data_IF_450873384290
#
_entry.id   IF_450873384290
#
_cell.length_a   1.000
_cell.length_b   1.000
_cell.length_c   1.000
_cell.angle_alpha   90.00
_cell.angle_beta   90.00
_cell.angle_gamma   90.00
#
_symmetry.space_group_name_H-M   'P 1'
#
loop_
_entity.id
_entity.type
_entity.pdbx_description
1 polymer ?
#
# COMPACT_ATOMS: atom_id res chain seq x y z
N UNK A 1 -23.57 25.01 6.31
CA UNK A 1 -22.09 25.07 6.71
C UNK A 1 -21.57 26.11 5.54
N UNK A 2 -21.17 27.54 6.19
CA UNK A 2 -20.51 28.32 5.38
C UNK A 2 -19.17 28.25 5.16
N UNK A 3 -18.05 27.45 4.48
CA UNK A 3 -17.57 27.47 3.91
C UNK A 3 -16.64 28.62 3.97
N UNK A 4 -15.64 28.89 5.23
CA UNK A 4 -14.51 30.29 4.63
C UNK A 4 -13.59 30.01 3.82
N UNK A 5 -13.58 30.81 2.72
CA UNK A 5 -13.38 30.72 1.52
C UNK A 5 -11.60 30.77 1.94
N UNK A 6 -10.67 29.64 1.37
CA UNK A 6 -9.61 29.99 1.22
C UNK A 6 -8.90 31.38 1.60
N UNK A 7 -7.88 31.80 2.38
CA UNK A 7 -7.08 32.96 2.09
C UNK A 7 -6.36 33.06 1.05
N UNK A 8 -6.09 34.29 0.27
CA UNK A 8 -6.05 34.98 -0.74
C UNK A 8 -4.59 34.79 -1.11
N UNK A 9 -3.63 34.33 -0.16
CA UNK A 9 -2.87 34.48 0.34
C UNK A 9 -2.25 32.63 -0.45
N UNK A 10 -3.61 31.25 -0.16
CA UNK A 10 -3.07 30.35 -0.55
C UNK A 10 -3.33 29.95 -1.82
N UNK A 11 -3.89 31.01 -2.97
CA UNK A 11 -4.15 31.16 -4.25
C UNK A 11 -3.41 30.71 -5.35
N UNK A 12 -1.93 31.48 -5.13
CA UNK A 12 -0.66 31.12 -5.84
C UNK A 12 -0.29 29.65 -5.66
N UNK A 13 0.00 29.06 -4.63
CA UNK A 13 0.32 27.61 -4.12
C UNK A 13 -0.61 26.91 -4.64
N UNK A 14 -2.51 27.15 -4.46
CA UNK A 14 -3.23 26.14 -4.92
C UNK A 14 -2.94 25.90 -6.39
N UNK A 15 -2.60 26.96 -7.28
CA UNK A 15 -2.75 26.95 -8.76
C UNK A 15 -1.47 26.13 -9.13
N UNK A 16 -0.24 26.13 -7.92
CA UNK A 16 0.76 25.89 -8.71
C UNK A 16 0.55 23.82 -7.88
N UNK A 17 -0.41 23.36 -7.28
CA UNK A 17 -0.85 22.22 -6.83
C UNK A 17 -1.66 21.35 -7.71
N UNK A 18 -2.22 22.42 -8.69
CA UNK A 18 -3.37 22.11 -9.73
C UNK A 18 -2.64 21.97 -10.87
N UNK A 19 -1.44 22.49 -11.40
CA UNK A 19 -0.35 22.39 -11.88
C UNK A 19 0.24 20.71 -12.12
N UNK A 20 0.53 21.16 -11.07
CA UNK A 20 1.18 19.50 -10.35
C UNK A 20 0.68 18.56 -10.74
N UNK A 21 -0.49 18.66 -10.36
CA UNK A 21 -1.54 17.40 -10.71
C UNK A 21 -1.69 17.36 -11.72
N UNK A 22 -2.07 18.24 -12.96
CA UNK A 22 -2.12 17.95 -14.89
C UNK A 22 -1.29 17.45 -15.08
N UNK A 23 0.30 17.86 -14.73
CA UNK A 23 1.53 17.47 -14.95
C UNK A 23 1.79 15.90 -14.71
N UNK A 24 1.59 15.78 -13.05
CA UNK A 24 1.78 14.24 -12.57
C UNK A 24 0.35 13.34 -13.00
N UNK A 25 -0.82 13.43 -13.14
CA UNK A 25 -1.66 12.52 -13.70
C UNK A 25 -1.79 12.71 -14.75
N UNK A 26 -1.00 12.86 -15.78
CA UNK A 26 -1.34 13.43 -17.33
C UNK A 26 -2.38 11.94 -17.86
N UNK A 27 -3.74 12.48 -18.16
CA UNK A 27 -4.33 11.58 -18.56
C UNK A 27 -6.18 10.44 -17.91
N UNK A 28 -5.24 10.98 -16.23
CA UNK A 28 -5.94 10.09 -15.31
C UNK A 28 -6.94 11.43 -14.95
N UNK A 29 -8.17 11.98 -15.55
CA UNK A 29 -8.85 12.31 -14.95
C UNK A 29 -9.31 11.99 -13.22
N UNK A 30 -9.57 11.06 -13.19
CA UNK A 30 -10.42 10.70 -12.06
C UNK A 30 -9.20 11.28 -10.60
N UNK A 31 -7.98 10.84 -10.78
CA UNK A 31 -7.30 10.41 -9.91
C UNK A 31 -7.28 12.54 -9.46
N UNK A 32 -7.19 13.26 -10.62
CA UNK A 32 -6.99 14.82 -10.65
C UNK A 32 -8.07 15.41 -10.07
N UNK A 33 -9.33 14.51 -10.97
CA UNK A 33 -10.38 15.25 -9.76
C UNK A 33 -10.85 15.66 -8.21
N UNK A 34 -10.24 14.06 -7.68
CA UNK A 34 -10.32 12.95 -6.51
C UNK A 34 -9.51 14.68 -5.57
N UNK A 35 -8.11 14.46 -6.22
CA UNK A 35 -7.00 15.20 -5.66
C UNK A 35 -7.52 16.85 -5.43
N UNK A 36 -8.26 17.17 -6.36
CA UNK A 36 -8.32 18.76 -6.82
C UNK A 36 -9.81 18.45 -5.63
N UNK A 37 -10.43 18.06 -5.65
CA UNK A 37 -12.08 18.12 -4.57
C UNK A 37 -11.50 17.89 -3.01
N UNK A 38 -10.51 16.91 -3.02
CA UNK A 38 -10.79 16.95 -1.22
C UNK A 38 -9.31 17.95 -1.46
N UNK A 39 -8.20 18.78 -2.22
CA UNK A 39 -7.61 19.43 -1.47
C UNK A 39 -8.42 20.50 -0.71
N UNK A 40 -9.09 20.90 -2.20
CA UNK A 40 -10.12 22.19 -1.86
C UNK A 40 -11.07 22.24 -0.55
N UNK A 41 -11.51 20.97 -0.18
CA UNK A 41 -12.51 20.60 0.78
C UNK A 41 -11.66 21.01 1.68
N UNK A 42 -10.53 20.24 1.95
CA UNK A 42 -9.30 20.36 3.40
C UNK A 42 -9.08 21.60 3.65
N UNK A 43 -8.35 22.68 2.38
CA UNK A 43 -8.32 23.73 3.17
C UNK A 43 -9.75 24.69 2.86
N UNK A 44 -10.71 24.38 2.91
CA UNK A 44 -11.82 24.89 3.20
C UNK A 44 -12.41 25.19 4.57
N UNK A 45 -12.32 23.76 4.68
CA UNK A 45 -12.48 23.43 5.89
C UNK A 45 -11.70 23.55 7.05
N UNK A 46 -9.90 23.50 7.06
CA UNK A 46 -8.78 24.06 7.89
C UNK A 46 -9.41 23.44 9.02
N UNK A 47 -9.87 22.04 9.22
CA UNK A 47 -10.63 21.05 10.44
C UNK A 47 -9.29 21.25 11.64
N UNK A 48 -7.55 21.15 11.32
CA UNK A 48 -6.94 21.38 12.42
C UNK A 48 -6.67 22.86 12.45
N UNK A 49 -7.50 23.74 12.23
CA UNK A 49 -7.62 25.15 12.54
C UNK A 49 -6.00 25.79 12.28
N UNK A 50 -4.83 25.40 11.31
CA UNK A 50 -4.05 25.68 11.37
C UNK A 50 -3.47 26.83 10.89
N UNK A 51 -2.74 27.48 11.67
CA UNK A 51 -2.03 29.33 11.00
C UNK A 51 -1.66 29.59 9.35
N UNK A 52 -1.92 30.16 8.82
CA UNK A 52 -2.05 30.45 7.87
C UNK A 52 -0.99 29.94 6.97
N UNK A 53 0.61 30.22 8.20
CA UNK A 53 1.74 29.89 7.51
C UNK A 53 2.00 28.90 7.41
N UNK A 54 1.43 27.97 8.46
CA UNK A 54 1.49 26.70 8.17
C UNK A 54 0.44 25.96 7.03
N UNK A 55 -0.45 25.78 7.02
CA UNK A 55 -1.38 25.89 5.82
C UNK A 55 -0.27 26.10 3.84
N UNK A 56 0.35 27.00 4.01
CA UNK A 56 1.21 27.69 3.14
C UNK A 56 2.37 26.45 2.81
N UNK A 57 3.34 26.19 4.61
CA UNK A 57 3.64 25.02 4.16
C UNK A 57 3.33 23.73 4.02
N UNK A 58 2.38 23.10 4.60
CA UNK A 58 1.72 22.03 3.68
C UNK A 58 0.82 22.25 2.73
N UNK A 59 0.69 23.04 1.93
CA UNK A 59 0.41 23.17 0.43
C UNK A 59 1.26 22.77 -0.16
N UNK A 60 2.73 24.00 0.15
CA UNK A 60 3.81 23.51 -0.61
C UNK A 60 4.76 22.44 -0.77
N UNK A 61 4.84 21.43 0.24
CA UNK A 61 4.99 19.85 0.49
C UNK A 61 4.04 18.98 -0.12
N UNK A 62 2.97 18.98 -0.21
CA UNK A 62 1.38 18.56 -1.01
C UNK A 62 2.09 18.71 -2.72
N UNK A 63 2.17 19.68 -2.85
CA UNK A 63 3.03 20.28 -4.32
C UNK A 63 4.02 19.69 -4.71
N UNK A 64 5.03 19.65 -3.94
CA UNK A 64 6.34 18.85 -3.98
C UNK A 64 6.27 16.99 -3.71
N UNK A 65 4.92 16.85 -3.16
CA UNK A 65 4.77 15.78 -3.36
C UNK A 65 4.36 15.32 -4.69
N UNK A 66 3.17 15.62 -4.89
CA UNK A 66 2.74 15.56 -6.19
C UNK A 66 4.36 15.66 -7.83
N UNK A 67 4.61 16.56 -7.24
CA UNK A 67 5.91 16.59 -8.48
C UNK A 67 6.63 15.69 -8.11
N UNK A 68 6.98 15.12 -7.34
CA UNK A 68 8.01 14.27 -7.11
C UNK A 68 8.16 12.91 -6.29
N UNK A 69 7.46 12.47 -5.63
CA UNK A 69 6.79 11.31 -5.35
C UNK A 69 5.99 10.39 -5.80
N UNK A 70 5.44 11.14 -6.94
CA UNK A 70 4.19 10.27 -7.83
C UNK A 70 4.77 9.88 -9.13
N UNK A 71 4.82 8.39 -9.36
CA UNK A 71 5.20 7.92 -10.62
C UNK A 71 4.30 7.41 -11.15
N UNK A 72 3.73 7.41 -12.47
CA UNK A 72 3.04 6.72 -12.53
C UNK A 72 2.86 5.49 -13.59
N UNK A 73 2.51 4.57 -13.81
CA UNK A 73 2.31 3.45 -14.51
C UNK A 73 1.46 3.24 -15.31
N UNK A 74 1.84 3.16 -16.65
CA UNK A 74 1.28 3.17 -18.05
C UNK A 74 0.85 1.63 -18.36
N UNK A 75 0.40 1.18 -19.01
CA UNK A 75 0.02 -0.14 -19.07
C UNK A 75 0.19 0.21 -20.70
N UNK A 76 0.58 -1.07 -21.14
CA UNK A 76 1.39 -1.06 -22.75
C UNK A 76 0.42 -2.55 -22.97
N UNK A 77 -0.28 -1.67 -23.82
CA UNK A 77 -1.50 -2.28 -24.32
C UNK A 77 -0.73 -3.69 -25.49
N UNK A 78 0.11 -3.37 -26.03
CA UNK A 78 1.41 -4.71 -26.36
C UNK A 78 1.59 -5.32 -26.39
N UNK A 79 2.18 -5.55 -24.80
CA UNK A 79 2.66 -6.43 -24.04
C UNK A 79 2.11 -6.92 -23.10
N UNK A 80 0.92 -6.41 -22.67
CA UNK A 80 0.26 -6.52 -20.92
C UNK A 80 1.19 -5.93 -20.37
N UNK A 81 2.34 -5.26 -19.85
CA UNK A 81 3.13 -5.03 -18.84
C UNK A 81 3.30 -3.54 -18.75
N UNK A 82 3.26 -3.02 -17.67
CA UNK A 82 3.27 -1.82 -16.89
C UNK A 82 4.84 -1.12 -17.31
N UNK A 83 4.63 -0.33 -17.56
CA UNK A 83 5.94 1.10 -17.84
C UNK A 83 5.62 2.02 -16.97
N UNK A 84 7.12 2.36 -16.24
CA UNK A 84 6.90 3.69 -15.51
C UNK A 84 7.25 4.85 -15.99
N UNK A 85 6.25 5.96 -15.65
CA UNK A 85 6.49 6.86 -16.39
C UNK A 85 7.27 8.14 -15.38
N UNK A 86 8.79 8.58 -15.56
CA UNK A 86 9.16 9.09 -14.90
C UNK A 86 9.33 10.79 -15.83
N UNK A 87 9.25 11.62 -15.08
CA UNK A 87 9.06 12.95 -15.53
C UNK A 87 10.43 13.83 -14.84
N UNK A 88 10.93 14.77 -15.75
CA UNK A 88 12.63 15.32 -15.49
C UNK A 88 12.19 15.75 -14.08
N UNK A 89 10.98 15.85 -13.45
CA UNK A 89 10.96 16.75 -12.49
C UNK A 89 11.73 15.57 -11.26
N UNK A 90 10.95 14.22 -11.83
CA UNK A 90 11.61 12.91 -10.49
C UNK A 90 13.19 13.08 -10.62
N UNK A 91 13.91 13.10 -11.69
CA UNK A 91 14.92 13.13 -12.24
C UNK A 91 15.98 14.03 -11.18
N UNK A 92 15.09 15.69 -10.85
CA UNK A 92 16.07 16.73 -10.53
C UNK A 92 16.06 16.58 -9.33
N UNK A 93 15.06 15.82 -8.34
CA UNK A 93 15.47 15.67 -7.31
C UNK A 93 15.99 14.66 -6.37
N UNK A 94 17.12 13.61 -7.68
CA UNK A 94 18.06 13.20 -6.92
C UNK A 94 17.96 11.39 -6.61
N UNK A 95 16.55 11.17 -5.98
CA UNK A 95 16.20 9.96 -5.75
C UNK A 95 15.92 8.98 -6.39
N UNK A 96 16.90 8.38 -7.14
CA UNK A 96 16.48 7.39 -7.82
C UNK A 96 15.84 6.12 -7.03
N UNK A 97 14.52 6.03 -7.70
CA UNK A 97 14.03 4.72 -7.18
C UNK A 97 14.28 3.59 -7.90
N UNK A 98 14.93 3.19 -7.56
CA UNK A 98 15.19 1.60 -8.01
C UNK A 98 14.19 0.73 -8.01
N UNK A 99 13.33 0.47 -8.88
CA UNK A 99 11.70 -0.28 -8.84
C UNK A 99 12.80 -1.64 -9.45
N UNK A 100 14.08 -1.86 -8.97
CA UNK A 100 14.22 -3.49 -9.71
C UNK A 100 15.22 -4.02 -8.50
N UNK A 101 15.81 -3.39 -7.52
CA UNK A 101 16.69 -4.31 -6.70
C UNK A 101 15.13 -5.14 -5.36
N UNK A 102 15.17 -6.16 -6.30
CA UNK A 102 14.63 -7.34 -4.96
C UNK A 102 15.87 -7.54 -4.55
N UNK A 103 16.00 -7.19 -3.21
CA UNK A 103 16.96 -7.19 -2.57
C UNK A 103 17.48 -8.84 -2.31
N UNK A 104 18.78 -9.30 -2.58
CA UNK A 104 18.58 -10.48 -2.71
C UNK A 104 18.90 -11.66 -1.62
N UNK A 105 19.21 -10.58 -0.29
CA UNK A 105 19.07 -11.00 0.97
C UNK A 105 17.59 -10.97 1.17
N UNK A 106 16.82 -10.23 1.63
CA UNK A 106 15.33 -10.63 1.64
C UNK A 106 14.70 -11.91 0.96
N UNK A 107 15.23 -11.96 -0.73
CA UNK A 107 14.58 -12.91 -1.07
C UNK A 107 15.23 -14.75 -0.93
N UNK A 108 16.32 -14.33 -0.31
CA UNK A 108 16.94 -15.64 0.32
C UNK A 108 16.25 -16.16 1.62
N UNK A 109 15.70 -15.10 2.54
CA UNK A 109 15.16 -15.30 3.77
C UNK A 109 13.77 -15.70 3.21
N UNK A 110 13.00 -14.89 2.81
CA UNK A 110 11.65 -15.39 1.83
C UNK A 110 11.67 -17.13 1.75
N UNK A 111 12.81 -17.56 0.77
CA UNK A 111 12.91 -19.17 0.48
C UNK A 111 13.42 -20.04 2.10
N UNK A 112 14.05 -19.22 2.68
CA UNK A 112 14.09 -20.17 3.80
C UNK A 112 13.09 -20.30 4.50
N UNK A 113 12.64 -19.33 5.16
CA UNK A 113 11.25 -19.09 5.69
C UNK A 113 10.25 -20.18 5.02
N UNK A 114 9.93 -19.97 3.86
CA UNK A 114 9.09 -21.11 3.39
C UNK A 114 9.33 -22.94 3.23
N UNK A 115 10.58 -23.02 3.21
CA UNK A 115 11.10 -24.34 3.68
C UNK A 115 11.58 -24.72 5.40
N UNK A 116 10.78 -23.87 6.10
CA UNK A 116 11.27 -23.95 7.59
C UNK A 116 9.73 -24.23 8.09
N UNK A 117 8.51 -23.58 7.16
CA UNK A 117 7.14 -23.82 7.22
C UNK A 117 6.70 -25.45 6.47
N UNK A 118 7.31 -25.71 5.34
CA UNK A 118 6.85 -27.05 5.07
C UNK A 118 7.34 -28.39 6.01
N UNK A 119 8.93 -28.17 6.74
CA UNK A 119 9.04 -29.36 7.55
C UNK A 119 8.55 -29.11 9.02
N UNK A 120 8.15 -27.95 9.14
CA UNK A 120 7.24 -28.12 10.20
C UNK A 120 5.90 -28.47 10.27
N UNK A 121 5.30 -28.60 8.77
CA UNK A 121 4.33 -29.39 8.19
C UNK A 121 4.12 -30.55 8.49
N UNK A 122 5.02 -31.02 7.86
CA UNK A 122 5.68 -32.71 7.58
C UNK A 122 5.66 -32.97 8.97
N UNK A 123 6.71 -32.57 10.01
CA UNK A 123 6.49 -32.90 11.14
C UNK A 123 5.35 -32.94 12.14
N UNK A 124 4.50 -32.15 11.99
CA UNK A 124 3.05 -32.49 12.66
C UNK A 124 2.10 -32.88 12.10
N UNK A 125 2.05 -33.75 10.24
CA UNK A 125 1.39 -35.07 9.83
C UNK A 125 2.22 -36.17 10.84
N UNK A 126 3.42 -36.35 10.56
CA UNK A 126 4.09 -37.11 11.20
C UNK A 126 3.46 -37.38 12.63
N UNK A 127 3.29 -36.55 13.78
CA UNK A 127 2.80 -36.85 14.62
C UNK A 127 1.81 -36.93 14.71
N UNK A 128 0.77 -36.98 14.11
CA UNK A 128 -0.93 -36.89 13.73
C UNK A 128 -0.75 -38.51 13.82
N UNK A 129 0.13 -38.87 12.30
CA UNK A 129 -0.05 -40.27 12.15
C UNK A 129 0.20 -41.01 13.38
N UNK A 130 1.35 -40.83 13.97
CA UNK A 130 1.73 -41.68 15.20
C UNK A 130 0.74 -41.51 16.20
N UNK A 131 0.00 -40.59 16.54
CA UNK A 131 -0.92 -40.34 17.67
C UNK A 131 -1.92 -41.09 16.76
N UNK A 132 -2.40 -41.23 15.76
CA UNK A 132 -3.81 -41.89 15.32
C UNK A 132 -3.22 -43.38 15.33
N UNK A 133 -1.89 -43.70 14.63
CA UNK A 133 -1.53 -45.66 15.33
C UNK A 133 -1.37 -45.88 16.31
N UNK A 134 -0.81 -44.93 17.05
CA UNK A 134 -1.24 -45.54 19.35
C UNK A 134 -2.76 -45.76 19.22
N UNK A 135 -3.81 -44.88 18.69
CA UNK A 135 -4.95 -44.83 19.08
C UNK A 135 -5.40 -46.34 18.07
N UNK A 136 -4.77 -46.16 17.19
CA UNK A 136 -5.15 -48.03 16.20
C UNK A 136 -4.95 -49.27 17.38
N UNK A 137 -3.83 -48.88 17.85
CA UNK A 137 -3.13 -49.50 18.45
C UNK A 137 -3.48 -50.44 20.20
N UNK A 138 -4.54 -49.45 20.19
CA UNK A 138 -5.18 -49.45 21.90
C UNK A 138 -6.30 -50.57 21.68
N UNK A 139 -6.47 -51.85 22.32
CA UNK A 139 -7.47 -52.93 22.34
C UNK A 139 -8.34 -52.66 23.24
N UNK A 140 -9.51 -52.64 22.55
CA UNK A 140 -10.58 -52.82 23.14
C UNK A 140 -10.89 -52.42 24.57
N UNK A 141 -11.53 -51.09 24.86
CA UNK A 141 -13.00 -50.67 25.77
C UNK A 141 -14.02 -51.35 24.91
N UNK A 142 -14.34 -52.52 25.03
CA UNK A 142 -15.52 -52.54 24.89
C UNK A 142 -16.99 -52.77 25.88
N UNK A 143 -17.72 -52.06 25.56
CA UNK A 143 -18.67 -51.43 26.48
C UNK A 143 -19.45 -51.95 27.10
N UNK A 144 -19.58 -51.75 28.29
CA UNK A 144 -20.30 -52.53 29.44
C UNK A 144 -21.51 -52.94 29.17
N UNK A 145 -21.94 -53.89 28.58
CA UNK A 145 -23.43 -54.70 28.18
C UNK A 145 -23.92 -54.79 29.29
N UNK A 146 -24.50 -53.37 29.73
CA UNK A 146 -26.02 -53.55 30.51
C UNK A 146 -26.59 -54.76 29.65
N UNK A 147 -26.94 -56.05 30.07
CA UNK A 147 -28.98 -56.44 30.12
C UNK A 147 -28.65 -58.18 30.93
N UNK A 148 -29.57 -57.84 31.99
CA UNK A 148 -30.27 -58.69 32.14
C UNK A 148 -30.14 -60.31 31.65
N UNK A 149 -30.31 -61.33 33.13
CA UNK A 149 -31.36 -61.56 34.17
C UNK A 149 -30.14 -62.01 35.20
#
# INVERSE_FOLDING_TARGET
>A
MSGQLPSKALAPLYRQFLRACEKTFKGDFEAQQILCCQMRALLRSNQLQLPQQQLQQELQMAVDFVKYHIVQAQLNEKTGGYKAVVTDEHLKKGNVIFLNEVDPQQLQQLLQQQQQQQQQQQQQQQQQEQQQEQQRQLPWLKEPTEAKF
#
